data_IF_310803783058
#
_entry.id   IF_310803783058
#
_cell.length_a   1.000
_cell.length_b   1.000
_cell.length_c   1.000
_cell.angle_alpha   90.00
_cell.angle_beta   90.00
_cell.angle_gamma   90.00
#
_symmetry.space_group_name_H-M   'P 1'
#
loop_
_entity.id
_entity.type
_entity.pdbx_description
1 polymer ?
#
# COMPACT_ATOMS: atom_id res chain seq x y z
N UNK A 1 22.26 -10.04 30.18
CA UNK A 1 23.39 -10.87 28.72
C UNK A 1 22.28 -10.45 27.80
N UNK A 2 22.79 -9.38 26.77
CA UNK A 2 21.84 -8.84 25.18
C UNK A 2 22.58 -9.72 23.82
N UNK A 3 21.71 -10.39 23.45
CA UNK A 3 21.83 -11.02 22.19
C UNK A 3 22.61 -9.55 21.46
N UNK A 4 23.38 -9.96 20.07
CA UNK A 4 23.75 -9.08 19.55
C UNK A 4 23.16 -9.33 18.43
N UNK A 5 22.34 -8.28 18.15
CA UNK A 5 21.75 -7.81 16.99
C UNK A 5 22.19 -8.26 15.55
N UNK A 6 22.00 -9.22 14.66
CA UNK A 6 22.23 -9.68 13.90
C UNK A 6 22.05 -8.53 12.60
N UNK A 7 23.42 -8.27 12.22
CA UNK A 7 23.05 -6.53 11.17
C UNK A 7 22.45 -6.98 10.08
N UNK A 8 20.92 -6.09 9.98
CA UNK A 8 20.13 -6.36 8.87
C UNK A 8 20.98 -6.36 7.84
N UNK A 9 20.51 -8.00 6.84
CA UNK A 9 20.95 -8.05 5.72
C UNK A 9 20.92 -6.95 4.62
N UNK A 10 22.13 -5.85 4.64
CA UNK A 10 21.69 -5.12 3.13
C UNK A 10 21.78 -6.28 1.88
N UNK A 11 20.94 -6.84 1.51
CA UNK A 11 20.63 -7.33 0.23
C UNK A 11 21.10 -6.21 -0.78
N UNK A 12 21.78 -5.82 -0.91
CA UNK A 12 23.15 -5.41 -2.37
C UNK A 12 21.94 -5.79 -3.33
N UNK A 13 20.74 -5.26 -4.14
CA UNK A 13 19.99 -5.19 -4.76
C UNK A 13 20.95 -4.65 -6.28
N UNK A 14 21.99 -5.38 -6.07
CA UNK A 14 22.30 -5.58 -7.80
C UNK A 14 20.98 -5.82 -8.25
N UNK A 15 20.52 -4.53 -8.98
CA UNK A 15 19.00 -4.56 -9.74
C UNK A 15 19.32 -6.80 -11.10
N UNK A 16 18.63 -7.43 -10.74
CA UNK A 16 19.16 -8.15 -11.70
C UNK A 16 19.23 -7.88 -13.48
N UNK A 17 19.03 -6.58 -13.88
CA UNK A 17 19.45 -6.27 -14.76
C UNK A 17 21.35 -6.55 -15.10
N UNK A 18 21.60 -5.80 -14.39
CA UNK A 18 23.39 -5.91 -14.23
C UNK A 18 23.35 -6.84 -14.53
N UNK A 19 23.33 -8.24 -13.68
CA UNK A 19 23.62 -9.19 -13.32
C UNK A 19 23.94 -10.08 -15.16
N UNK A 20 22.17 -9.69 -15.84
CA UNK A 20 22.02 -10.12 -17.04
C UNK A 20 22.50 -9.31 -18.17
N UNK A 21 22.72 -8.16 -17.92
CA UNK A 21 23.68 -7.69 -18.75
C UNK A 21 25.40 -7.58 -19.27
N UNK A 22 25.53 -7.75 -17.89
CA UNK A 22 26.87 -8.42 -18.13
C UNK A 22 27.39 -10.02 -18.38
N UNK A 23 26.35 -10.60 -18.23
CA UNK A 23 25.78 -12.37 -18.89
C UNK A 23 25.84 -11.88 -20.48
N UNK A 24 24.92 -10.74 -20.83
CA UNK A 24 24.81 -10.62 -22.47
C UNK A 24 25.90 -10.29 -22.83
N UNK A 25 27.09 -9.24 -22.78
CA UNK A 25 27.94 -9.09 -23.42
C UNK A 25 28.89 -10.10 -23.50
N UNK A 26 29.09 -10.87 -22.23
CA UNK A 26 29.95 -12.44 -22.43
C UNK A 26 29.25 -13.47 -23.74
N UNK A 27 28.01 -13.29 -24.39
CA UNK A 27 27.74 -13.85 -25.01
C UNK A 27 27.39 -13.49 -26.56
N UNK A 28 27.60 -12.32 -26.48
CA UNK A 28 27.50 -11.71 -27.97
C UNK A 28 29.06 -11.60 -28.70
N UNK A 29 29.69 -12.18 -28.16
CA UNK A 29 31.65 -12.23 -28.26
C UNK A 29 31.63 -13.63 -28.70
N UNK A 30 30.56 -14.95 -28.58
CA UNK A 30 31.45 -15.88 -28.96
C UNK A 30 30.27 -16.50 -30.02
N UNK A 31 28.95 -15.74 -30.48
CA UNK A 31 28.08 -16.62 -31.64
C UNK A 31 27.41 -15.87 -32.58
N UNK A 32 27.34 -16.13 -33.71
CA UNK A 32 27.34 -15.55 -34.95
C UNK A 32 25.82 -15.23 -34.73
N UNK A 33 25.05 -14.57 -36.25
CA UNK A 33 23.59 -14.06 -36.44
C UNK A 33 22.95 -14.54 -35.80
N UNK A 34 22.62 -16.31 -35.78
CA UNK A 34 22.26 -17.03 -34.61
C UNK A 34 21.72 -16.95 -33.52
N UNK A 35 22.68 -16.43 -32.96
CA UNK A 35 22.81 -15.68 -31.65
C UNK A 35 21.75 -14.59 -31.12
N UNK A 36 22.20 -13.69 -32.14
CA UNK A 36 21.79 -12.30 -32.54
C UNK A 36 19.95 -12.85 -32.49
N UNK A 37 19.40 -13.10 -33.39
CA UNK A 37 17.91 -13.48 -33.44
C UNK A 37 17.23 -13.83 -32.11
N UNK A 38 17.77 -15.14 -31.74
CA UNK A 38 17.35 -15.83 -30.33
C UNK A 38 17.96 -15.00 -28.77
N UNK A 39 18.59 -14.19 -29.26
CA UNK A 39 18.70 -12.82 -28.09
C UNK A 39 17.37 -11.70 -28.21
N UNK A 40 16.89 -11.33 -29.25
CA UNK A 40 15.79 -10.76 -29.82
C UNK A 40 14.94 -11.20 -29.42
N UNK A 41 14.32 -12.18 -29.55
CA UNK A 41 13.36 -13.19 -29.24
C UNK A 41 13.59 -13.34 -27.35
N UNK A 42 14.26 -13.71 -27.05
CA UNK A 42 14.58 -13.59 -25.22
C UNK A 42 14.34 -12.23 -24.75
N UNK A 43 14.91 -11.12 -25.69
CA UNK A 43 14.02 -9.54 -25.03
C UNK A 43 13.02 -9.55 -25.21
N UNK A 44 12.53 -9.47 -26.06
CA UNK A 44 10.89 -9.61 -26.73
C UNK A 44 9.99 -10.46 -25.32
N UNK A 45 10.34 -11.43 -25.36
CA UNK A 45 10.24 -12.32 -24.39
C UNK A 45 9.77 -11.42 -22.89
N UNK A 46 11.30 -11.52 -22.48
CA UNK A 46 11.56 -10.90 -21.09
C UNK A 46 10.94 -9.24 -21.56
N UNK A 47 10.70 -8.52 -22.03
CA UNK A 47 9.77 -7.50 -22.19
C UNK A 47 8.05 -7.56 -22.10
N UNK A 48 7.59 -8.68 -22.80
CA UNK A 48 5.93 -9.05 -22.25
C UNK A 48 6.21 -9.83 -20.92
N UNK A 49 7.26 -10.32 -20.54
CA UNK A 49 7.13 -10.57 -18.90
C UNK A 49 7.24 -9.70 -18.18
N UNK A 50 8.03 -8.77 -18.20
CA UNK A 50 8.08 -7.28 -17.11
C UNK A 50 6.83 -6.25 -17.94
N UNK A 51 6.13 -6.43 -18.91
CA UNK A 51 5.18 -5.75 -18.71
C UNK A 51 4.05 -6.23 -18.16
N UNK A 52 3.72 -7.96 -18.19
CA UNK A 52 2.90 -8.48 -17.48
C UNK A 52 2.98 -8.40 -16.11
N UNK A 53 3.94 -8.35 -15.79
CA UNK A 53 4.64 -8.40 -14.21
C UNK A 53 4.01 -6.96 -13.57
N UNK A 54 4.61 -6.04 -14.37
CA UNK A 54 4.09 -4.46 -14.19
C UNK A 54 2.46 -4.28 -14.17
N UNK A 55 1.74 -5.04 -14.75
CA UNK A 55 0.25 -5.10 -15.30
C UNK A 55 -0.17 -5.68 -13.31
N UNK A 56 0.28 -6.98 -13.59
CA UNK A 56 -0.17 -7.45 -12.19
C UNK A 56 0.43 -6.67 -10.84
N UNK A 57 0.75 -6.13 -11.11
CA UNK A 57 1.36 -4.94 -9.86
C UNK A 57 0.68 -3.92 -9.78
N UNK A 58 0.59 -3.51 -10.83
CA UNK A 58 -0.99 -2.41 -10.58
C UNK A 58 -2.22 -2.82 -10.13
N UNK A 59 -2.67 -4.06 -10.25
CA UNK A 59 -3.93 -4.51 -10.22
C UNK A 59 -3.70 -4.71 -8.71
N UNK A 60 -2.65 -5.49 -8.40
CA UNK A 60 -2.21 -5.21 -6.56
C UNK A 60 -2.51 -4.21 -6.06
N UNK A 61 -1.88 -3.25 -6.33
CA UNK A 61 -2.08 -2.09 -5.77
C UNK A 61 -3.24 -1.29 -6.09
N UNK A 62 -3.88 -1.74 -6.87
CA UNK A 62 -5.65 -1.07 -7.14
C UNK A 62 -6.22 -1.62 -6.35
N UNK A 63 -6.34 -3.26 -5.73
CA UNK A 63 -7.20 -3.94 -4.68
C UNK A 63 -6.82 -3.07 -3.16
N UNK A 64 -5.37 -3.09 -3.05
CA UNK A 64 -4.87 -2.90 -1.38
C UNK A 64 -5.76 -1.69 -1.58
N UNK A 65 -5.54 -0.36 -2.63
CA UNK A 65 -6.17 0.62 -1.97
C UNK A 65 -7.76 0.81 -2.18
N UNK A 66 -7.68 -0.53 -2.65
CA UNK A 66 -9.75 -0.74 -2.62
C UNK A 66 -9.81 -0.91 -1.27
N UNK A 67 -9.14 -2.39 -0.66
CA UNK A 67 -9.75 -2.04 0.36
C UNK A 67 -9.13 -1.50 1.97
N UNK A 68 -8.10 -1.06 1.66
CA UNK A 68 -7.69 0.47 3.00
C UNK A 68 -8.82 1.37 2.87
N UNK A 69 -9.23 2.05 1.52
CA UNK A 69 -10.44 2.92 1.82
C UNK A 69 -11.87 1.96 2.62
N UNK A 70 -12.43 0.91 1.99
CA UNK A 70 -13.38 -0.04 2.66
C UNK A 70 -13.02 -0.45 3.92
N UNK A 71 -11.91 -0.03 3.98
CA UNK A 71 -11.35 -0.31 6.29
C UNK A 71 -11.71 0.95 6.68
N UNK A 72 -11.44 1.93 6.18
CA UNK A 72 -11.57 3.48 6.63
C UNK A 72 -13.21 3.75 6.78
N UNK A 73 -13.71 3.27 5.61
CA UNK A 73 -15.17 3.65 5.62
C UNK A 73 -15.73 2.86 7.13
N UNK A 74 -15.19 1.61 7.21
CA UNK A 74 -15.89 0.53 8.01
C UNK A 74 -15.38 1.22 9.67
N UNK A 75 -14.26 1.87 9.84
CA UNK A 75 -13.93 2.61 10.88
C UNK A 75 -14.52 3.83 11.30
N UNK A 76 -14.91 4.60 10.22
CA UNK A 76 -15.37 5.76 10.33
C UNK A 76 -17.17 5.73 10.92
N UNK A 77 -17.93 4.13 10.43
CA UNK A 77 -18.95 3.46 10.48
C UNK A 77 -18.96 3.25 12.18
N UNK A 78 -18.25 2.25 12.76
CA UNK A 78 -17.51 1.95 13.99
C UNK A 78 -17.69 3.29 15.16
N UNK A 79 -17.14 4.69 14.43
CA UNK A 79 -16.61 5.74 15.28
C UNK A 79 -17.81 6.57 15.90
N UNK A 80 -18.35 6.21 14.12
CA UNK A 80 -20.54 6.90 14.52
C UNK A 80 -21.30 6.31 15.34
N UNK A 81 -21.09 5.13 15.47
CA UNK A 81 -21.73 4.15 16.60
C UNK A 81 -21.50 4.44 17.92
N UNK A 82 -20.36 4.72 18.04
CA UNK A 82 -19.78 4.87 19.79
C UNK A 82 -20.07 6.31 19.98
N UNK A 83 -20.24 7.42 19.06
CA UNK A 83 -21.47 8.51 19.58
C UNK A 83 -22.77 8.46 19.82
N UNK A 84 -23.33 7.36 19.30
CA UNK A 84 -24.90 7.09 19.36
C UNK A 84 -24.83 6.04 20.95
N UNK A 85 -23.93 5.47 21.16
CA UNK A 85 -23.86 4.62 21.95
C UNK A 85 -23.67 5.49 23.57
N UNK A 86 -22.92 6.82 23.19
CA UNK A 86 -22.77 7.46 24.06
C UNK A 86 -23.56 8.51 24.78
N UNK A 87 -24.60 8.61 23.85
CA UNK A 87 -26.00 9.41 23.72
C UNK A 87 -27.06 8.39 24.63
N UNK A 88 -27.21 6.95 24.26
CA UNK A 88 -27.60 5.92 25.10
C UNK A 88 -27.39 5.92 26.25
N UNK A 89 -26.10 6.05 26.58
CA UNK A 89 -25.81 6.13 27.97
C UNK A 89 -26.12 7.53 28.39
N UNK A 90 -26.15 8.63 28.06
CA UNK A 90 -26.80 9.78 28.75
C UNK A 90 -28.14 9.84 29.07
N UNK A 91 -29.26 9.41 27.80
CA UNK A 91 -30.18 9.49 28.00
C UNK A 91 -30.58 8.37 29.06
N UNK A 92 -29.93 7.12 29.53
CA UNK A 92 -30.39 6.23 30.38
C UNK A 92 -30.08 6.85 32.10
N UNK A 93 -28.91 7.33 31.89
CA UNK A 93 -28.81 8.22 33.48
C UNK A 93 -28.41 9.39 32.97
N UNK A 94 -29.84 9.91 33.37
CA UNK A 94 -29.58 11.37 33.18
C UNK A 94 -29.05 12.56 34.27
N UNK A 95 -29.03 11.64 35.66
CA UNK A 95 -28.32 12.12 36.84
C UNK A 95 -26.85 12.20 36.79
N UNK A 96 -26.11 10.95 35.64
CA UNK A 96 -25.11 10.63 35.47
C UNK A 96 -24.41 12.26 34.79
N UNK A 97 -24.21 13.08 35.51
CA UNK A 97 -23.59 14.45 34.81
C UNK A 97 -22.09 14.47 35.35
N UNK A 98 -21.06 13.23 35.09
CA UNK A 98 -19.75 13.01 35.26
C UNK A 98 -19.41 13.93 34.38
N UNK A 99 -18.22 14.83 34.57
CA UNK A 99 -17.13 15.73 33.81
C UNK A 99 -16.52 14.16 32.87
N UNK A 100 -16.50 13.36 33.27
CA UNK A 100 -15.81 12.11 32.64
C UNK A 100 -17.11 11.43 31.13
N UNK A 101 -18.29 11.94 31.65
CA UNK A 101 -18.87 11.76 30.32
C UNK A 101 -18.58 12.53 29.17
N UNK A 102 -18.74 13.93 29.55
CA UNK A 102 -18.12 15.12 28.51
C UNK A 102 -17.18 15.06 27.80
N UNK A 103 -15.95 14.93 28.61
CA UNK A 103 -14.65 14.59 28.00
C UNK A 103 -14.82 13.40 27.04
N UNK A 104 -15.15 12.27 27.42
CA UNK A 104 -15.94 11.34 26.17
C UNK A 104 -16.31 11.69 24.96
N UNK A 105 -17.68 12.15 25.38
CA UNK A 105 -17.99 13.02 23.99
C UNK A 105 -17.82 13.38 23.31
N UNK A 106 -16.62 14.42 24.17
CA UNK A 106 -15.25 15.64 23.65
C UNK A 106 -14.62 14.70 22.75
N UNK A 107 -13.83 13.60 23.05
CA UNK A 107 -12.88 12.61 22.43
C UNK A 107 -13.71 11.71 21.07
N UNK A 108 -15.06 11.67 21.32
CA UNK A 108 -15.40 10.53 20.18
C UNK A 108 -15.94 11.75 18.99
N UNK A 109 -16.60 12.58 19.87
CA UNK A 109 -16.77 13.85 18.35
C UNK A 109 -15.65 14.32 17.92
N UNK A 110 -14.13 14.54 18.23
CA UNK A 110 -12.75 14.44 17.85
C UNK A 110 -12.59 13.48 16.81
N UNK A 111 -12.75 12.01 17.35
CA UNK A 111 -12.33 11.20 16.59
C UNK A 111 -13.42 10.80 15.35
N UNK A 112 -14.53 11.08 15.38
CA UNK A 112 -15.79 11.12 14.06
C UNK A 112 -15.09 12.30 13.14
N UNK A 113 -15.01 12.96 13.43
CA UNK A 113 -14.57 14.06 12.25
C UNK A 113 -13.10 13.74 12.03
N UNK A 114 -12.37 13.42 12.71
CA UNK A 114 -11.22 12.76 12.14
C UNK A 114 -11.18 11.20 11.24
N UNK A 115 -11.42 10.77 11.90
CA UNK A 115 -12.28 9.22 10.96
C UNK A 115 -12.82 9.48 9.78
N UNK A 116 -13.92 10.39 9.74
CA UNK A 116 -14.85 10.97 8.24
C UNK A 116 -13.52 11.49 7.40
N UNK A 117 -12.96 12.37 7.88
CA UNK A 117 -12.16 13.62 6.62
C UNK A 117 -10.74 12.08 6.14
N UNK A 118 -10.47 11.54 7.19
CA UNK A 118 -10.00 10.34 6.27
C UNK A 118 -9.96 9.30 5.85
N UNK A 119 -11.59 8.83 5.90
CA UNK A 119 -12.01 8.08 5.18
C UNK A 119 -12.48 8.47 3.85
N UNK A 120 -12.50 9.57 3.84
CA UNK A 120 -12.60 10.74 2.43
C UNK A 120 -11.29 11.04 1.60
N UNK A 121 -10.37 11.22 2.62
CA UNK A 121 -8.76 11.32 1.76
C UNK A 121 -8.54 9.90 1.09
N UNK A 122 -8.81 8.58 1.82
CA UNK A 122 -8.68 7.34 1.28
C UNK A 122 -9.51 6.48 0.24
N UNK A 123 -10.75 7.14 -0.01
CA UNK A 123 -11.63 7.12 -0.83
C UNK A 123 -11.35 7.66 -1.76
N UNK A 124 -10.75 9.01 -1.93
CA UNK A 124 -10.42 9.75 -2.80
C UNK A 124 -9.29 9.14 -3.82
N UNK A 125 -7.96 8.65 -2.93
CA UNK A 125 -6.81 8.19 -2.82
C UNK A 125 -7.24 6.67 -3.76
N UNK A 126 -8.30 5.79 -3.52
CA UNK A 126 -8.85 4.63 -3.97
C UNK A 126 -8.79 5.07 -5.78
N UNK A 127 -9.32 5.84 -6.04
CA UNK A 127 -10.15 6.62 -7.09
C UNK A 127 -9.23 7.16 -7.73
N UNK A 128 -8.07 7.29 -7.60
CA UNK A 128 -6.89 8.03 -8.55
C UNK A 128 -6.52 7.04 -9.32
N UNK A 129 -6.37 7.77 -10.68
CA UNK A 129 -5.12 6.77 -11.53
C UNK A 129 -3.53 6.66 -10.94
N UNK A 130 -3.21 5.55 -10.10
CA UNK A 130 -1.47 5.58 -10.43
C UNK A 130 -0.90 6.30 -11.01
N UNK A 131 -0.62 7.31 -11.41
CA UNK A 131 0.64 8.34 -11.98
C UNK A 131 1.88 6.99 -11.92
N UNK A 132 2.48 6.82 -12.45
CA UNK A 132 3.99 6.42 -12.63
C UNK A 132 4.67 7.28 -13.23
N UNK A 133 5.52 7.61 -13.09
CA UNK A 133 6.98 8.87 -13.48
C UNK A 133 7.50 7.33 -13.44
N UNK A 134 8.25 7.52 -15.02
CA UNK A 134 8.83 6.12 -15.46
C UNK A 134 10.33 6.66 -15.28
N UNK A 135 11.05 7.73 -14.85
CA UNK A 135 11.94 8.24 -14.61
C UNK A 135 12.25 8.60 -12.77
N UNK A 136 12.50 7.48 -12.11
CA UNK A 136 13.00 8.10 -10.59
C UNK A 136 14.27 6.14 -10.73
#
# INVERSE_FOLDING_TARGET
MATPERPSTVVNFDPQKERKARRRVLLKRRGGWRDSLANRVFETQAERENRRQFRRNISQIRMRRTLIARRMGSLAQIVEELMSDLRRIENRYPAFKERSLYEAQGLVKRAVSSTATCADEYALFARTRPTYIKDL
#
